data_IF_103380307721
#
_entry.id   IF_103380307721
#
_cell.length_a   1.000
_cell.length_b   1.000
_cell.length_c   1.000
_cell.angle_alpha   90.00
_cell.angle_beta   90.00
_cell.angle_gamma   90.00
#
_symmetry.space_group_name_H-M   'P 1'
#
loop_
_entity.id
_entity.type
_entity.pdbx_description
1 polymer ?
#
# COMPACT_ATOMS: atom_id res chain seq x y z
N UNK A 1 28.31 -1.43 1.58
CA UNK A 1 27.69 -0.39 1.65
C UNK A 1 28.21 1.23 0.78
N UNK A 2 29.23 0.89 -0.28
CA UNK A 2 29.77 1.50 -0.92
C UNK A 2 29.23 2.21 -2.20
N UNK A 3 28.25 0.89 -2.66
CA UNK A 3 27.48 1.69 -4.06
C UNK A 3 25.89 1.57 -3.62
N UNK A 4 25.41 2.32 -2.28
CA UNK A 4 24.12 2.35 -2.38
C UNK A 4 23.59 3.61 -3.54
N UNK A 5 22.68 3.21 -4.19
CA UNK A 5 21.85 4.26 -5.14
C UNK A 5 20.81 5.09 -4.41
N UNK A 6 21.26 6.25 -4.63
CA UNK A 6 20.15 7.27 -3.47
C UNK A 6 19.32 8.00 -5.00
N UNK A 7 18.17 8.17 -4.67
CA UNK A 7 16.72 8.37 -5.78
C UNK A 7 16.41 9.68 -5.36
N UNK A 8 16.57 10.12 -6.54
CA UNK A 8 16.46 11.92 -6.75
C UNK A 8 14.82 12.34 -6.97
N UNK A 9 14.10 11.59 -8.16
CA UNK A 9 12.67 11.56 -8.04
C UNK A 9 12.11 10.10 -8.67
N UNK A 10 11.25 9.63 -9.20
CA UNK A 10 10.69 8.55 -9.85
C UNK A 10 9.31 9.05 -10.41
N UNK A 11 8.92 8.61 -11.67
CA UNK A 11 7.41 8.60 -12.25
C UNK A 11 7.21 7.71 -13.53
N UNK A 12 5.86 7.43 -13.48
CA UNK A 12 5.83 6.12 -14.52
C UNK A 12 6.30 5.06 -14.00
N UNK A 13 7.08 4.38 -14.54
CA UNK A 13 7.87 3.17 -14.58
C UNK A 13 9.49 3.54 -14.27
N UNK A 14 9.66 5.21 -14.25
CA UNK A 14 11.08 5.65 -14.19
C UNK A 14 11.33 5.91 -12.96
N UNK A 15 12.90 5.79 -12.96
CA UNK A 15 13.31 6.36 -11.64
C UNK A 15 14.35 7.08 -11.94
N UNK A 16 14.97 7.97 -11.37
CA UNK A 16 16.29 8.97 -11.58
C UNK A 16 16.69 8.86 -10.24
N UNK A 17 18.47 8.12 -10.41
CA UNK A 17 19.16 8.62 -9.10
C UNK A 17 19.78 9.79 -8.83
N UNK A 18 20.63 9.95 -7.63
CA UNK A 18 21.53 11.55 -7.13
C UNK A 18 22.19 11.93 -8.37
N UNK A 19 22.47 11.03 -9.30
CA UNK A 19 23.50 11.64 -10.67
C UNK A 19 22.98 11.69 -11.48
N UNK A 20 21.22 11.94 -11.99
CA UNK A 20 21.08 12.18 -13.02
C UNK A 20 20.92 11.36 -13.81
N UNK A 21 20.94 9.84 -13.18
CA UNK A 21 20.90 8.49 -14.08
C UNK A 21 19.42 8.20 -14.25
N UNK A 22 18.83 7.62 -15.32
CA UNK A 22 17.63 7.28 -15.50
C UNK A 22 17.80 5.78 -15.87
N UNK A 23 16.81 4.69 -14.84
CA UNK A 23 16.73 3.37 -15.21
C UNK A 23 14.73 3.29 -14.93
N UNK A 24 14.78 2.17 -15.69
CA UNK A 24 12.98 2.23 -15.52
C UNK A 24 13.24 0.85 -15.01
N UNK A 25 12.32 0.93 -13.62
CA UNK A 25 12.46 -0.18 -12.56
C UNK A 25 11.94 -0.96 -12.53
N UNK A 26 11.93 -2.13 -12.50
CA UNK A 26 11.22 -3.39 -12.52
C UNK A 26 11.68 -4.15 -10.84
N UNK A 27 11.73 -3.52 -9.92
CA UNK A 27 11.76 -3.42 -8.56
C UNK A 27 10.24 -3.07 -7.65
N UNK A 28 9.48 -2.00 -8.31
CA UNK A 28 8.57 -1.41 -8.02
C UNK A 28 8.25 -1.19 -6.45
N UNK A 29 9.34 -0.80 -5.64
CA UNK A 29 9.53 -0.96 -4.49
C UNK A 29 9.07 -2.20 -3.35
N UNK A 30 9.17 -3.37 -4.32
CA UNK A 30 9.08 -5.39 -4.11
C UNK A 30 8.11 -5.44 -4.29
N UNK A 31 6.76 -4.75 -5.42
CA UNK A 31 5.74 -4.85 -5.70
C UNK A 31 4.04 -3.88 -5.47
N UNK A 32 4.51 -2.78 -4.59
CA UNK A 32 3.49 -1.59 -4.56
C UNK A 32 2.96 -1.19 -5.26
N UNK A 33 4.36 -0.73 -5.89
CA UNK A 33 4.19 0.19 -7.08
C UNK A 33 3.68 -0.42 -8.30
N UNK A 34 2.39 -1.40 -8.39
CA UNK A 34 2.06 -1.86 -9.09
C UNK A 34 1.67 -0.84 -10.68
N UNK A 35 1.41 0.12 -10.03
CA UNK A 35 0.50 1.11 -11.08
C UNK A 35 1.53 1.93 -11.49
N UNK A 36 2.83 2.13 -10.94
CA UNK A 36 3.52 3.03 -11.60
C UNK A 36 3.95 4.50 -10.13
N UNK A 37 4.85 4.96 -10.54
CA UNK A 37 5.34 6.00 -9.80
C UNK A 37 3.96 7.24 -9.64
N UNK A 38 3.66 8.10 -8.84
CA UNK A 38 3.08 9.08 -9.34
C UNK A 38 1.89 9.48 -10.23
N UNK A 39 1.04 8.32 -9.83
CA UNK A 39 0.13 7.96 -10.99
C UNK A 39 -1.17 8.80 -10.44
N UNK A 40 -1.25 9.89 -11.17
CA UNK A 40 -2.02 10.79 -11.29
C UNK A 40 -3.78 10.76 -10.67
N UNK A 41 -4.45 9.28 -10.89
CA UNK A 41 -5.56 8.87 -10.42
C UNK A 41 -5.64 8.35 -8.67
N UNK A 42 -4.22 8.32 -8.34
CA UNK A 42 -4.08 7.73 -7.10
C UNK A 42 -3.44 9.16 -6.00
N UNK A 43 -2.86 10.03 -6.80
CA UNK A 43 -2.41 11.09 -5.82
C UNK A 43 -3.25 12.07 -5.54
N UNK A 44 -4.49 11.99 -7.13
CA UNK A 44 -5.37 12.93 -6.35
C UNK A 44 -6.21 12.47 -5.61
N UNK A 45 -6.64 11.52 -5.73
CA UNK A 45 -7.70 10.48 -4.73
C UNK A 45 -7.05 10.77 -3.33
N UNK A 46 -5.53 10.57 -3.02
CA UNK A 46 -4.97 10.73 -1.46
C UNK A 46 -5.21 12.20 -1.27
N UNK A 47 -5.00 13.31 -1.99
CA UNK A 47 -4.90 14.57 -1.69
C UNK A 47 -5.91 15.15 -1.34
N UNK A 48 -7.67 14.71 -2.11
CA UNK A 48 -8.67 14.77 -1.76
C UNK A 48 -9.30 14.70 -0.65
N UNK A 49 -8.71 13.11 -0.36
CA UNK A 49 -9.45 12.93 1.14
C UNK A 49 -8.40 13.65 2.42
N UNK A 50 -7.24 14.05 1.72
CA UNK A 50 -6.89 14.92 2.53
C UNK A 50 -6.87 16.24 2.92
N UNK A 51 -7.31 16.74 1.88
CA UNK A 51 -8.05 17.97 1.92
C UNK A 51 -9.36 18.38 1.92
N UNK A 52 -10.44 17.25 1.50
CA UNK A 52 -11.52 17.41 2.25
C UNK A 52 -12.43 16.72 3.35
N UNK A 53 -11.67 15.89 4.13
CA UNK A 53 -12.00 14.95 5.04
C UNK A 53 -10.94 15.53 5.98
N UNK A 54 -9.42 14.92 5.78
CA UNK A 54 -8.73 14.43 6.80
C UNK A 54 -7.97 13.48 6.73
N UNK A 55 -6.94 13.03 7.57
CA UNK A 55 -6.04 11.83 7.13
C UNK A 55 -6.85 10.78 8.18
N UNK A 56 -6.48 10.88 9.71
CA UNK A 56 -6.75 10.00 10.80
C UNK A 56 -7.18 10.39 11.81
N UNK A 57 -8.29 9.97 12.14
CA UNK A 57 -9.38 10.63 13.33
C UNK A 57 -9.31 9.52 14.51
N UNK A 58 -8.62 8.22 14.21
CA UNK A 58 -8.81 7.20 15.28
C UNK A 58 -10.31 6.36 15.12
N UNK A 59 -11.24 6.57 14.14
CA UNK A 59 -12.80 6.18 13.85
C UNK A 59 -12.45 5.66 12.62
N UNK A 60 -13.49 4.50 12.13
CA UNK A 60 -13.64 4.07 11.31
C UNK A 60 -14.51 5.28 10.03
N UNK A 61 -14.27 4.92 8.95
CA UNK A 61 -14.86 5.79 7.94
C UNK A 61 -15.65 4.72 7.11
N UNK A 62 -16.39 5.46 5.97
CA UNK A 62 -17.19 4.56 4.57
C UNK A 62 -16.16 3.49 3.55
N UNK A 63 -14.88 4.88 3.21
CA UNK A 63 -13.67 4.22 3.09
C UNK A 63 -13.66 2.88 3.58
N UNK A 64 -13.79 2.40 4.54
CA UNK A 64 -13.10 1.34 5.22
C UNK A 64 -14.02 0.23 4.39
N UNK A 65 -15.46 0.47 4.29
CA UNK A 65 -16.30 -0.92 4.02
C UNK A 65 -16.31 -0.87 2.61
N UNK A 66 -16.59 0.10 1.67
CA UNK A 66 -16.00 0.29 0.54
C UNK A 66 -14.41 -1.00 0.10
N UNK A 67 -13.72 -0.65 0.64
CA UNK A 67 -12.02 -1.48 1.00
C UNK A 67 -12.37 -2.74 1.22
N UNK A 68 -13.52 -3.12 2.00
CA UNK A 68 -13.61 -4.51 2.78
C UNK A 68 -14.41 -4.86 1.53
N UNK A 69 -15.33 -4.71 0.94
CA UNK A 69 -16.25 -5.03 -0.20
C UNK A 69 -15.44 -5.33 -0.99
N UNK A 70 -14.51 -4.79 -1.96
CA UNK A 70 -13.62 -4.95 -2.84
C UNK A 70 -12.76 -6.04 -2.86
N UNK A 71 -12.36 -5.90 -1.50
CA UNK A 71 -11.12 -7.22 -1.13
C UNK A 71 -12.25 -8.30 -0.92
N UNK A 72 -13.49 -8.74 -0.59
CA UNK A 72 -14.09 -9.87 -0.39
C UNK A 72 -14.81 -10.73 -2.22
N UNK A 73 -15.20 -9.43 -3.27
CA UNK A 73 -15.28 -9.61 -4.27
C UNK A 73 -14.10 -10.32 -5.37
N UNK A 74 -12.58 -10.14 -4.55
CA UNK A 74 -11.44 -10.42 -4.81
C UNK A 74 -11.37 -11.68 -4.67
N UNK A 75 -11.26 -12.29 -3.26
CA UNK A 75 -11.29 -13.17 -1.96
C UNK A 75 -12.39 -13.39 -1.93
N UNK A 76 -13.61 -14.31 -2.13
CA UNK A 76 -15.07 -14.71 -1.95
C UNK A 76 -14.92 -15.55 -0.71
N UNK A 77 -13.68 -16.36 -0.19
CA UNK A 77 -13.74 -16.89 0.94
C UNK A 77 -13.73 -16.22 2.16
N UNK A 78 -13.03 -15.15 2.27
CA UNK A 78 -13.15 -13.91 2.95
C UNK A 78 -14.42 -13.47 3.77
N UNK A 79 -14.98 -13.91 4.91
CA UNK A 79 -16.12 -13.76 5.48
C UNK A 79 -15.71 -12.54 6.42
N UNK A 80 -14.28 -12.50 7.09
CA UNK A 80 -14.14 -10.95 8.16
C UNK A 80 -12.91 -11.31 7.63
N UNK A 81 -12.43 -9.73 7.67
CA UNK A 81 -11.25 -9.22 8.19
C UNK A 81 -10.94 -7.79 8.35
N UNK A 82 -9.80 -7.66 8.85
CA UNK A 82 -9.03 -6.66 9.48
C UNK A 82 -8.06 -6.01 9.20
N UNK A 83 -7.75 -4.83 9.20
CA UNK A 83 -6.87 -3.94 8.49
C UNK A 83 -5.37 -4.07 9.30
N UNK A 84 -4.11 -4.08 8.70
CA UNK A 84 -2.90 -4.03 9.47
C UNK A 84 -2.18 -3.08 8.73
N UNK A 85 -0.80 -2.46 9.24
CA UNK A 85 0.01 -1.29 8.52
C UNK A 85 0.69 -2.12 7.87
N UNK A 86 1.30 -3.72 8.10
CA UNK A 86 2.33 -4.15 7.46
C UNK A 86 1.58 -5.41 7.34
N UNK A 87 2.64 -6.25 5.89
CA UNK A 87 2.50 -7.70 5.72
C UNK A 87 2.64 -8.11 7.16
N UNK A 88 3.97 -7.90 8.17
CA UNK A 88 4.51 -8.78 9.44
C UNK A 88 3.03 -8.45 10.54
N UNK A 89 2.48 -7.68 10.22
CA UNK A 89 1.27 -7.34 11.38
C UNK A 89 0.33 -8.39 11.17
N UNK A 90 0.19 -8.12 9.58
CA UNK A 90 -1.19 -9.17 9.08
C UNK A 90 -0.58 -10.47 9.24
N UNK A 91 0.64 -11.07 8.81
CA UNK A 91 1.07 -12.70 9.24
C UNK A 91 1.00 -12.42 10.73
N UNK A 92 1.50 -11.85 11.64
CA UNK A 92 1.48 -12.14 12.99
C UNK A 92 0.00 -12.52 13.42
N UNK A 93 -0.90 -11.28 13.35
CA UNK A 93 -2.19 -11.25 13.85
C UNK A 93 -2.61 -12.61 13.34
N UNK A 94 -2.90 -13.28 12.09
CA UNK A 94 -3.28 -14.31 11.52
C UNK A 94 -2.94 -15.81 11.74
N UNK A 95 -1.21 -15.87 12.29
CA UNK A 95 -0.97 -16.75 13.42
C UNK A 95 -1.43 -16.43 14.66
N UNK A 96 -1.45 -15.93 15.20
CA UNK A 96 -1.94 -15.51 16.30
C UNK A 96 -3.84 -16.56 16.91
N UNK A 97 -4.47 -15.91 15.64
CA UNK A 97 -6.24 -16.32 15.82
C UNK A 97 -5.92 -17.77 15.23
N UNK A 98 -5.24 -18.02 14.78
CA UNK A 98 -5.50 -19.61 14.07
C UNK A 98 -4.81 -20.42 15.20
N UNK A 99 -3.82 -20.22 15.93
CA UNK A 99 -3.58 -20.46 17.40
C UNK A 99 -4.63 -20.41 18.32
N UNK A 100 -5.14 -19.34 18.42
CA UNK A 100 -6.08 -19.22 19.42
C UNK A 100 -7.44 -20.09 18.84
N UNK A 101 -7.97 -20.10 17.92
CA UNK A 101 -8.94 -21.04 17.75
C UNK A 101 -9.07 -22.70 17.50
N UNK A 102 -7.94 -22.93 17.42
CA UNK A 102 -7.06 -24.63 17.56
C UNK A 102 -7.05 -24.67 18.75
N UNK A 103 -6.21 -24.31 19.63
CA UNK A 103 -6.47 -24.78 20.89
C UNK A 103 -7.49 -24.82 21.59
#
# INVERSE_FOLDING_TARGET
ENNTVFIKSCEGCTITDADDQKYVDFRLAYGPIILGYRDTRIDQAVIKVITERGTISGFSTDLDSEVVELVRQMCPNIEKMRFANSGTEAVLGAVRTARGYTS
#
